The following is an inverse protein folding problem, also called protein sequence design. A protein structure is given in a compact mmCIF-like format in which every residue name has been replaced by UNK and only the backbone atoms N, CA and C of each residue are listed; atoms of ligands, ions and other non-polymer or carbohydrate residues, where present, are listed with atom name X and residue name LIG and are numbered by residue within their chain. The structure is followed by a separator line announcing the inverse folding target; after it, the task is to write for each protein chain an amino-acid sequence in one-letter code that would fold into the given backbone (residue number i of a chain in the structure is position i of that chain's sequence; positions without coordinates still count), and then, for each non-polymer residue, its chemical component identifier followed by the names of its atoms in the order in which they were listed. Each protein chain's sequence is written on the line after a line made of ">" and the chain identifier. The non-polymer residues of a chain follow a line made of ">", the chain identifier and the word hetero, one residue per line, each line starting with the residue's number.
data_IF_407858790629
#
_entry.id   IF_407858790629
#
_cell.length_a   1.000
_cell.length_b   1.000
_cell.length_c   1.000
_cell.angle_alpha   90.00
_cell.angle_beta   90.00
_cell.angle_gamma   90.00
#
_symmetry.space_group_name_H-M   'P 1'
#
loop_
_entity.id
_entity.type
_entity.pdbx_description
1 polymer ?
#
# COMPACT_ATOMS: atom_id res chain seq x y z
N UNK A 1 57.36 40.87 22.65
CA UNK A 1 57.22 39.81 24.29
C UNK A 1 55.76 39.97 24.04
N UNK A 2 54.98 38.93 24.13
CA UNK A 2 53.61 38.53 25.08
C UNK A 2 53.31 37.36 24.71
N UNK A 3 53.97 36.42 24.86
CA UNK A 3 53.07 34.83 25.43
C UNK A 3 51.95 35.01 26.02
N UNK A 4 51.22 34.36 25.06
CA UNK A 4 49.84 34.24 25.37
C UNK A 4 49.27 32.76 25.36
N UNK A 5 48.93 32.02 26.97
CA UNK A 5 48.61 30.96 27.07
C UNK A 5 47.77 29.90 26.49
N UNK A 6 48.18 28.50 26.02
CA UNK A 6 47.09 27.25 25.67
C UNK A 6 46.35 27.42 26.92
N UNK A 7 44.76 27.10 27.17
CA UNK A 7 44.27 26.35 27.80
C UNK A 7 43.91 24.50 27.77
N UNK A 8 44.21 24.61 28.82
CA UNK A 8 44.33 22.53 29.39
C UNK A 8 42.88 22.25 28.75
N UNK A 9 42.66 20.87 27.97
CA UNK A 9 42.13 20.20 28.02
C UNK A 9 41.38 19.06 29.23
N UNK A 10 40.09 19.33 29.80
CA UNK A 10 39.84 18.55 31.30
C UNK A 10 39.43 17.62 30.27
N UNK A 11 39.84 16.20 30.68
CA UNK A 11 39.20 14.81 30.78
C UNK A 11 38.07 14.88 31.70
N UNK A 12 37.14 14.40 30.87
CA UNK A 12 35.75 13.73 31.53
C UNK A 12 35.88 12.68 32.17
N UNK A 13 36.18 12.30 33.33
CA UNK A 13 36.24 10.86 34.10
C UNK A 13 35.10 10.00 33.12
N UNK A 14 35.83 8.28 33.39
CA UNK A 14 35.22 7.10 33.05
C UNK A 14 34.00 6.84 33.68
N UNK A 15 33.00 6.95 33.63
CA UNK A 15 31.50 6.61 34.17
C UNK A 15 31.66 5.07 33.85
N UNK A 16 31.65 4.20 34.78
CA UNK A 16 31.27 3.03 34.82
C UNK A 16 30.05 2.28 34.51
N UNK A 17 29.11 1.98 33.67
CA UNK A 17 27.86 2.16 33.40
C UNK A 17 27.88 0.28 33.72
N UNK A 18 27.60 0.06 34.44
CA UNK A 18 27.00 -1.07 34.90
C UNK A 18 25.54 -1.33 34.10
N UNK A 19 25.61 -3.23 33.53
CA UNK A 19 23.90 -3.21 32.86
C UNK A 19 23.56 -3.85 33.87
N UNK A 20 22.08 -2.89 33.89
CA UNK A 20 21.05 -2.97 34.20
C UNK A 20 20.02 -3.76 33.26
N UNK A 21 20.21 -5.31 33.89
CA UNK A 21 18.75 -6.15 33.53
C UNK A 21 17.76 -5.66 33.22
N UNK A 22 17.86 -4.93 32.23
CA UNK A 22 16.12 -4.47 31.52
C UNK A 22 15.11 -5.80 31.19
N UNK A 23 14.16 -6.51 31.94
CA UNK A 23 13.54 -6.82 31.62
C UNK A 23 12.90 -6.53 29.91
N UNK A 24 12.75 -6.74 28.90
CA UNK A 24 12.05 -6.90 27.98
C UNK A 24 10.67 -7.52 28.17
N UNK A 25 9.48 -5.80 28.33
CA UNK A 25 8.50 -5.79 27.76
C UNK A 25 7.94 -6.71 26.71
N UNK A 26 7.54 -8.20 27.37
CA UNK A 26 6.67 -9.23 26.17
C UNK A 26 5.83 -8.23 25.35
N UNK A 27 6.35 -7.63 24.00
CA UNK A 27 4.99 -6.57 23.73
C UNK A 27 4.41 -7.97 22.88
N UNK A 28 3.18 -8.46 23.73
CA UNK A 28 2.01 -8.82 23.21
C UNK A 28 1.66 -8.98 21.44
N UNK A 29 2.29 -10.09 20.58
CA UNK A 29 1.63 -9.36 19.03
C UNK A 29 -0.05 -9.62 19.58
N UNK A 30 -0.50 -8.76 19.40
CA UNK A 30 -2.07 -8.87 19.15
C UNK A 30 -2.04 -9.15 17.41
N UNK A 31 -2.23 -10.72 17.69
CA UNK A 31 -2.34 -11.30 16.27
C UNK A 31 -4.00 -11.30 17.02
N UNK A 32 -4.83 -10.49 15.97
CA UNK A 32 -6.41 -10.22 15.89
C UNK A 32 -6.49 -11.28 15.37
N UNK A 33 -7.17 -12.87 15.80
CA UNK A 33 -7.53 -14.10 15.02
C UNK A 33 -9.01 -13.70 15.14
N UNK A 34 -9.99 -12.82 14.89
CA UNK A 34 -11.12 -12.67 14.44
C UNK A 34 -10.76 -12.60 12.93
N UNK A 35 -10.93 -13.93 12.34
CA UNK A 35 -11.52 -14.19 10.62
C UNK A 35 -12.87 -13.44 11.04
N UNK A 36 -12.94 -11.99 11.10
CA UNK A 36 -14.18 -11.42 10.27
C UNK A 36 -14.96 -12.07 8.75
N UNK A 37 -16.05 -12.04 8.60
CA UNK A 37 -16.87 -12.11 7.47
C UNK A 37 -15.97 -10.72 6.25
N UNK A 38 -15.41 -9.98 6.87
CA UNK A 38 -15.29 -8.82 6.48
C UNK A 38 -13.52 -8.73 5.77
N UNK A 39 -12.59 -9.71 5.82
CA UNK A 39 -11.83 -9.68 5.39
C UNK A 39 -11.36 -9.97 3.43
N UNK A 40 -10.47 -9.32 3.23
CA UNK A 40 -10.63 -9.35 1.56
C UNK A 40 -9.98 -10.93 1.11
N UNK A 41 -10.88 -11.00 0.02
CA UNK A 41 -10.01 -13.03 -0.47
C UNK A 41 -9.15 -12.83 -0.63
N UNK A 42 -8.04 -12.22 -0.94
CA UNK A 42 -6.93 -12.14 -0.50
C UNK A 42 -5.74 -12.26 0.64
N UNK A 43 -6.84 -11.85 1.96
CA UNK A 43 -6.42 -11.88 2.98
C UNK A 43 -5.26 -12.99 3.24
N UNK A 44 -5.73 -14.29 3.09
CA UNK A 44 -5.18 -15.51 3.20
C UNK A 44 -4.09 -16.00 3.02
N UNK A 45 -3.98 -15.07 1.37
CA UNK A 45 -2.36 -14.92 0.31
C UNK A 45 -1.61 -15.02 0.95
N UNK A 46 -0.13 -15.13 0.38
CA UNK A 46 1.17 -14.64 0.58
C UNK A 46 1.04 -13.18 0.60
N UNK A 47 1.63 -12.48 1.28
CA UNK A 47 2.40 -11.29 0.17
C UNK A 47 2.97 -10.97 -1.06
N UNK A 48 2.79 -11.96 -1.40
CA UNK A 48 3.97 -12.35 -2.40
C UNK A 48 3.40 -12.96 -3.60
N UNK A 49 2.35 -13.29 -3.03
CA UNK A 49 0.94 -14.31 -4.20
C UNK A 49 1.25 -13.83 -5.48
N UNK A 50 1.09 -12.37 -6.19
CA UNK A 50 1.29 -12.20 -7.24
C UNK A 50 2.85 -12.39 -7.72
N UNK A 51 4.09 -12.45 -7.23
CA UNK A 51 5.23 -13.50 -7.60
C UNK A 51 5.30 -14.48 -7.51
N UNK A 52 4.98 -15.27 -6.63
CA UNK A 52 4.36 -16.68 -6.21
C UNK A 52 3.78 -17.09 -7.96
N UNK A 53 2.47 -16.52 -8.00
CA UNK A 53 1.81 -16.65 -9.22
C UNK A 53 2.22 -16.71 -10.86
N UNK A 54 3.21 -15.72 -10.90
CA UNK A 54 4.20 -16.07 -11.80
C UNK A 54 5.20 -16.48 -11.96
N UNK A 55 6.11 -17.59 -11.01
CA UNK A 55 6.70 -18.22 -10.88
C UNK A 55 6.32 -19.42 -11.14
N UNK A 56 5.02 -19.94 -11.09
CA UNK A 56 4.37 -21.00 -10.82
C UNK A 56 4.31 -21.13 -12.22
N UNK A 57 3.41 -20.12 -12.94
CA UNK A 57 3.42 -20.16 -14.57
C UNK A 57 4.91 -20.02 -15.53
N UNK A 58 5.85 -19.24 -15.09
CA UNK A 58 7.03 -19.99 -15.32
C UNK A 58 7.66 -21.08 -15.32
N UNK A 59 7.11 -22.03 -14.38
CA UNK A 59 7.64 -23.34 -14.48
C UNK A 59 7.12 -24.38 -14.96
N UNK A 60 5.65 -23.56 -15.00
CA UNK A 60 5.03 -24.86 -16.94
C UNK A 60 5.94 -24.43 -17.80
N UNK A 61 5.92 -22.85 -18.39
CA UNK A 61 6.51 -23.05 -19.45
C UNK A 61 8.21 -22.75 -19.23
N UNK A 62 8.88 -23.30 -18.53
CA UNK A 62 10.07 -23.96 -18.80
C UNK A 62 9.86 -25.22 -18.67
N UNK A 63 9.35 -25.67 -17.89
CA UNK A 63 8.74 -27.62 -18.05
C UNK A 63 8.37 -28.16 -19.95
N UNK A 64 7.62 -27.56 -20.77
CA UNK A 64 7.57 -27.21 -21.74
C UNK A 64 5.77 -27.23 -21.74
N UNK A 65 4.56 -26.42 -22.80
CA UNK A 65 3.53 -25.96 -22.86
C UNK A 65 2.86 -26.33 -24.06
N UNK A 66 1.86 -27.16 -24.28
CA UNK A 66 1.56 -27.45 -25.77
C UNK A 66 0.98 -25.60 -26.47
N UNK A 67 0.40 -25.85 -27.52
CA UNK A 67 -0.02 -24.35 -28.11
C UNK A 67 -0.83 -23.62 -27.40
N UNK A 68 -2.02 -24.28 -26.88
CA UNK A 68 -3.25 -23.80 -26.26
C UNK A 68 -3.04 -23.56 -24.98
N UNK A 69 -2.00 -24.53 -23.74
CA UNK A 69 -1.32 -23.70 -22.63
C UNK A 69 -0.62 -22.38 -22.80
N UNK A 70 -0.37 -22.42 -24.10
CA UNK A 70 0.70 -21.72 -24.17
C UNK A 70 0.29 -19.96 -24.30
N UNK A 71 -0.78 -20.28 -24.59
CA UNK A 71 -1.94 -18.99 -25.13
C UNK A 71 -2.03 -18.38 -23.77
N UNK A 72 -2.67 -19.38 -23.18
CA UNK A 72 -3.78 -19.71 -22.03
C UNK A 72 -2.80 -18.81 -20.46
N UNK A 73 -1.53 -19.39 -20.80
CA UNK A 73 -0.21 -18.83 -19.79
C UNK A 73 0.01 -16.87 -20.34
N UNK A 74 -0.14 -16.83 -21.75
CA UNK A 74 0.46 -15.52 -22.43
C UNK A 74 -1.11 -14.97 -21.87
N UNK A 75 -2.08 -15.22 -21.90
CA UNK A 75 -3.43 -14.56 -21.41
C UNK A 75 -3.47 -13.77 -19.90
N UNK A 76 -3.39 -15.05 -18.93
CA UNK A 76 -2.80 -14.87 -17.52
C UNK A 76 -1.58 -13.78 -17.22
N UNK A 77 -0.63 -14.14 -17.69
CA UNK A 77 0.66 -12.87 -18.05
C UNK A 77 0.06 -11.52 -18.39
N UNK A 78 -0.12 -10.87 -19.58
CA UNK A 78 -0.66 -10.53 -20.03
C UNK A 78 -1.86 -9.19 -19.07
N UNK A 79 -2.78 -10.35 -18.45
CA UNK A 79 -3.45 -9.26 -17.58
C UNK A 79 -3.39 -9.77 -16.06
N UNK A 80 -1.90 -10.42 -15.13
CA UNK A 80 -1.03 -9.73 -14.53
C UNK A 80 -0.37 -8.60 -14.83
N UNK A 81 -0.02 -8.35 -16.41
CA UNK A 81 0.79 -7.10 -15.91
C UNK A 81 0.24 -5.90 -16.69
N UNK A 82 -1.18 -5.81 -17.01
CA UNK A 82 -2.07 -4.93 -17.30
C UNK A 82 -2.22 -4.48 -15.69
N UNK A 83 -3.00 -5.17 -15.41
CA UNK A 83 -3.84 -4.81 -14.18
C UNK A 83 -3.38 -4.99 -12.56
N UNK A 84 -2.42 -5.08 -12.02
CA UNK A 84 -1.38 -5.90 -11.04
C UNK A 84 -2.39 -4.69 -10.03
N UNK A 85 -2.17 -3.75 -10.32
CA UNK A 85 -2.67 -2.64 -8.85
C UNK A 85 -3.74 -2.95 -8.44
N UNK A 86 -4.97 -2.96 -9.62
CA UNK A 86 -6.11 -3.72 -9.27
C UNK A 86 -6.06 -5.08 -9.03
N UNK A 87 -5.56 -6.10 -9.03
CA UNK A 87 -5.16 -7.18 -8.75
C UNK A 87 -4.77 -7.55 -7.14
N UNK A 88 -3.53 -5.92 -6.95
CA UNK A 88 -3.02 -6.52 -5.60
C UNK A 88 -3.96 -5.41 -4.29
N UNK A 89 -4.16 -4.47 -5.11
CA UNK A 89 -4.63 -3.02 -4.09
C UNK A 89 -6.64 -3.34 -4.01
N UNK A 90 -7.07 -3.60 -5.34
CA UNK A 90 -8.49 -3.27 -5.49
C UNK A 90 -8.95 -4.41 -4.97
N UNK A 91 -8.54 -6.01 -4.69
CA UNK A 91 -9.02 -7.00 -4.28
C UNK A 91 -9.18 -7.00 -2.66
N UNK A 92 -8.49 -5.83 -2.23
CA UNK A 92 -8.61 -5.05 -0.70
C UNK A 92 -9.39 -4.19 -0.78
N UNK A 93 -10.45 -4.12 -1.36
CA UNK A 93 -10.93 -2.31 -1.55
C UNK A 93 -10.41 -1.02 -1.91
N UNK A 94 -8.86 -0.77 -1.92
CA UNK A 94 -8.16 0.34 -2.67
C UNK A 94 -8.50 0.67 -4.19
N UNK A 95 -9.22 1.95 -4.44
CA UNK A 95 -9.66 2.36 -5.66
C UNK A 95 -8.38 3.07 -6.52
N UNK A 96 -8.56 2.30 -7.81
CA UNK A 96 -7.19 2.46 -8.01
C UNK A 96 -7.02 3.58 -9.30
N UNK A 97 -8.52 3.97 -9.53
CA UNK A 97 -8.57 5.02 -10.87
C UNK A 97 -7.85 6.38 -11.08
N UNK A 98 -7.95 6.89 -11.60
CA UNK A 98 -7.60 8.30 -11.69
C UNK A 98 -8.20 9.35 -11.27
N UNK A 99 -9.41 9.52 -10.24
CA UNK A 99 -9.96 10.36 -9.51
C UNK A 99 -9.91 9.97 -8.26
N UNK A 100 -9.75 8.77 -7.81
CA UNK A 100 -9.38 8.28 -6.25
C UNK A 100 -7.97 8.05 -6.04
N UNK A 101 -6.84 7.88 -6.70
CA UNK A 101 -5.39 7.74 -6.39
C UNK A 101 -4.92 9.00 -6.17
N UNK A 102 -4.30 8.95 -4.81
CA UNK A 102 -3.20 9.93 -4.43
C UNK A 102 -2.41 10.55 -4.80
N UNK A 103 -1.47 9.01 -4.86
CA UNK A 103 -0.21 10.07 -5.67
C UNK A 103 -0.04 8.68 -7.00
N UNK A 104 0.70 8.69 -8.52
CA UNK A 104 0.34 7.70 -9.09
C UNK A 104 1.80 7.56 -9.45
N UNK A 105 2.59 6.36 -9.76
CA UNK A 105 3.99 6.41 -10.21
C UNK A 105 4.81 7.46 -9.84
N UNK A 106 4.55 8.13 -8.91
CA UNK A 106 5.33 9.12 -8.21
C UNK A 106 7.05 8.80 -8.10
N UNK A 107 7.90 9.71 -8.83
CA UNK A 107 9.35 8.91 -8.64
C UNK A 107 10.51 9.25 -7.08
N UNK A 108 10.65 7.57 -6.80
CA UNK A 108 11.55 7.67 -5.56
C UNK A 108 13.04 8.35 -6.40
N UNK A 109 13.42 9.26 -5.77
CA UNK A 109 14.52 10.33 -5.99
C UNK A 109 15.23 9.57 -5.10
N UNK A 110 16.82 9.72 -5.46
CA UNK A 110 17.72 9.17 -5.38
C UNK A 110 18.42 10.24 -3.26
N UNK A 111 17.67 11.27 -3.37
CA UNK A 111 17.62 11.94 -2.29
C UNK A 111 17.19 12.25 -1.03
N UNK A 112 15.72 10.68 -1.37
CA UNK A 112 14.75 9.91 -0.13
C UNK A 112 15.85 9.19 0.70
N UNK A 113 17.07 8.46 -0.15
CA UNK A 113 17.93 7.13 0.50
C UNK A 113 18.49 7.96 1.39
N UNK A 114 18.75 7.38 2.83
CA UNK A 114 19.62 7.54 3.46
C UNK A 114 20.91 6.57 3.79
N UNK A 115 21.87 6.51 4.55
CA UNK A 115 23.00 5.89 4.65
C UNK A 115 23.07 4.54 4.66
N UNK A 116 21.87 4.13 4.67
CA UNK A 116 21.70 2.68 4.68
C UNK A 116 21.52 1.87 3.48
N UNK A 117 21.31 2.73 2.63
CA UNK A 117 21.30 2.30 1.30
C UNK A 117 19.59 1.95 0.81
N UNK A 118 19.15 2.79 1.56
CA UNK A 118 17.27 2.54 1.22
C UNK A 118 16.83 3.53 1.47
N UNK A 119 15.18 4.43 0.77
CA UNK A 119 14.62 5.06 1.31
C UNK A 119 14.35 5.18 2.74
N UNK A 120 14.51 6.16 2.96
CA UNK A 120 14.38 6.64 4.41
C UNK A 120 13.14 6.97 5.18
N UNK A 121 13.14 6.30 6.44
CA UNK A 121 11.50 5.64 7.05
C UNK A 121 10.53 6.62 6.78
N UNK A 122 11.23 7.86 7.64
CA UNK A 122 10.06 9.22 7.23
C UNK A 122 9.33 9.63 5.89
N UNK A 123 10.49 9.44 4.70
CA UNK A 123 9.79 9.33 3.09
C UNK A 123 8.33 8.53 3.36
N UNK A 124 8.34 7.57 3.62
CA UNK A 124 6.95 6.81 3.72
C UNK A 124 5.69 7.46 4.25
N UNK A 125 6.07 8.55 5.14
CA UNK A 125 4.83 9.34 5.72
C UNK A 125 4.82 10.43 5.35
N UNK A 126 6.01 10.55 4.58
CA UNK A 126 6.09 12.53 3.19
C UNK A 126 4.81 11.36 2.38
N UNK A 127 5.44 10.34 1.81
CA UNK A 127 3.79 10.07 0.78
C UNK A 127 2.87 9.86 0.95
N UNK A 128 2.13 9.22 1.74
CA UNK A 128 1.15 9.10 2.61
C UNK A 128 0.39 10.49 2.88
N UNK A 129 0.75 11.27 3.07
CA UNK A 129 0.76 12.69 3.81
C UNK A 129 0.54 13.42 2.22
N UNK A 130 0.86 13.48 1.15
CA UNK A 130 0.97 14.37 -0.08
C UNK A 130 -0.40 13.23 -0.91
N UNK A 131 -0.09 11.85 -0.87
CA UNK A 131 -1.48 11.56 -1.55
C UNK A 131 -2.94 11.55 -0.71
N UNK A 132 -2.48 11.91 0.44
CA UNK A 132 -4.12 12.05 1.71
C UNK A 132 -4.60 13.43 1.08
N UNK A 133 -3.35 14.78 1.10
CA UNK A 133 -3.79 16.07 0.22
C UNK A 133 -4.64 15.53 -1.15
N UNK A 134 -4.10 15.20 -1.96
CA UNK A 134 -4.06 14.45 -3.16
C UNK A 134 -5.88 14.00 -3.83
N UNK A 135 -6.23 12.76 -2.65
CA UNK A 135 -7.24 12.21 -2.49
C UNK A 135 -8.15 13.15 -1.97
N UNK A 136 -7.87 14.25 -0.90
CA UNK A 136 -9.13 14.82 -0.52
C UNK A 136 -9.30 15.80 -1.54
N UNK A 137 -8.07 16.81 -2.36
CA UNK A 137 -8.36 17.58 -3.87
C UNK A 137 -9.45 16.70 -4.39
N UNK A 138 -8.90 15.69 -5.09
CA UNK A 138 -9.92 15.18 -5.90
C UNK A 138 -11.60 14.90 -6.08
N UNK A 139 -11.95 15.17 -4.67
CA UNK A 139 -13.65 15.56 -4.37
C UNK A 139 -13.98 16.95 -4.70
N UNK A 140 -12.78 17.89 -5.34
CA UNK A 140 -13.46 19.12 -5.61
C UNK A 140 -13.80 19.03 -7.24
N UNK A 141 -13.15 17.73 -7.67
CA UNK A 141 -13.38 17.69 -9.06
C UNK A 141 -14.51 16.36 -9.38
N UNK A 142 -14.58 15.42 -8.32
CA UNK A 142 -15.88 14.51 -8.29
C UNK A 142 -17.15 15.23 -7.97
N UNK A 143 -17.30 16.49 -7.03
CA UNK A 143 -18.55 16.84 -6.56
C UNK A 143 -18.30 18.51 -6.79
N UNK A 144 -18.56 19.01 -8.10
CA UNK A 144 -18.55 20.05 -8.60
C UNK A 144 -19.07 21.33 -7.66
N UNK A 145 -20.54 20.71 -7.24
CA UNK A 145 -21.24 22.02 -6.59
C UNK A 145 -21.01 22.16 -5.36
N UNK A 146 -19.97 21.62 -4.10
CA UNK A 146 -19.14 21.78 -3.39
C UNK A 146 -17.85 21.48 -3.28
N UNK A 147 -16.94 22.20 -4.77
CA UNK A 147 -15.54 22.39 -5.05
C UNK A 147 -15.00 23.06 -4.06
N UNK A 148 -15.33 24.60 -3.97
CA UNK A 148 -14.76 25.37 -3.05
C UNK A 148 -14.88 25.14 -1.43
N UNK A 149 -15.68 23.80 -1.22
CA UNK A 149 -15.39 23.60 0.48
C UNK A 149 -14.49 22.41 0.33
N UNK A 150 -14.69 21.39 -0.19
CA UNK A 150 -13.59 20.51 -0.70
C UNK A 150 -12.42 20.66 -0.73
N UNK A 151 -11.57 22.10 -1.58
CA UNK A 151 -10.95 22.69 -1.66
C UNK A 151 -10.28 23.26 -0.04
N UNK A 152 -11.40 24.25 0.45
CA UNK A 152 -10.98 24.57 2.07
C UNK A 152 -10.56 23.69 3.27
N UNK A 153 -10.97 22.48 2.58
CA UNK A 153 -10.19 21.13 3.47
C UNK A 153 -8.95 21.61 3.53
N UNK A 154 -8.17 21.86 2.80
CA UNK A 154 -6.60 22.29 2.53
C UNK A 154 -6.03 23.80 3.09
N UNK A 155 -6.89 23.82 3.50
CA UNK A 155 -6.67 25.57 4.14
C UNK A 155 -7.10 26.00 5.74
N UNK A 156 -6.57 26.60 6.34
CA UNK A 156 -6.86 27.20 7.63
C UNK A 156 -8.23 28.05 7.41
N UNK A 157 -8.76 28.37 6.53
CA UNK A 157 -10.07 28.91 6.59
C UNK A 157 -11.97 28.42 7.00
N UNK A 158 -11.73 27.45 7.55
CA UNK A 158 -13.20 26.87 7.84
C UNK A 158 -12.57 25.63 8.70
N UNK A 159 -13.75 24.55 8.17
CA UNK A 159 -13.44 23.36 8.69
C UNK A 159 -12.29 22.38 8.22
N UNK A 160 -11.18 21.90 8.58
CA UNK A 160 -10.25 21.07 7.78
C UNK A 160 -9.86 19.77 8.55
N UNK A 161 -8.90 19.24 7.65
CA UNK A 161 -8.64 17.64 8.53
C UNK A 161 -6.93 17.65 9.31
N UNK A 162 -7.48 17.22 10.18
CA UNK A 162 -5.93 16.98 11.43
C UNK A 162 -5.58 15.32 11.13
N UNK A 163 -4.58 15.23 10.82
CA UNK A 163 -3.83 14.10 11.49
C UNK A 163 -3.64 13.80 12.85
N UNK A 164 -4.27 12.94 13.52
CA UNK A 164 -4.04 12.54 14.89
C UNK A 164 -2.93 11.96 15.57
N UNK A 165 -3.13 10.33 14.32
CA UNK A 165 -1.82 9.61 14.55
C UNK A 165 -1.38 9.05 13.13
N UNK A 166 -0.55 8.57 13.39
CA UNK A 166 -0.12 7.65 11.74
C UNK A 166 0.74 6.75 12.31
N UNK A 167 0.46 5.29 12.16
CA UNK A 167 0.70 4.06 11.87
C UNK A 167 1.90 3.53 10.74
N UNK A 168 2.98 3.16 10.56
CA UNK A 168 3.25 2.90 9.34
C UNK A 168 3.99 1.26 9.58
N UNK A 169 3.92 0.23 8.56
CA UNK A 169 4.35 -1.29 8.78
C UNK A 169 5.15 -0.78 7.24
N UNK A 170 6.25 -1.30 7.23
CA UNK A 170 7.17 -1.41 6.47
C UNK A 170 6.97 -2.40 5.90
N UNK A 171 7.62 -2.82 4.70
CA UNK A 171 7.35 -4.64 4.25
C UNK A 171 8.39 -5.11 3.09
N UNK A 172 9.51 -3.62 3.15
CA UNK A 172 10.54 -4.52 2.25
C UNK A 172 11.58 -2.69 2.47
N UNK A 173 12.62 -2.90 2.10
CA UNK A 173 13.55 -1.43 2.00
C UNK A 173 13.51 -0.65 0.83
N UNK A 174 12.76 -0.30 0.11
CA UNK A 174 12.32 0.08 -1.46
C UNK A 174 13.89 1.29 -1.83
N UNK A 175 14.28 1.04 -2.98
CA UNK A 175 15.29 1.95 -3.07
C UNK A 175 15.21 2.76 -4.76
N UNK A 176 15.98 3.49 -4.63
CA UNK A 176 15.97 4.29 -6.10
C UNK A 176 17.02 2.92 -7.01
N UNK A 177 16.64 3.50 -8.34
CA UNK A 177 14.79 3.93 -8.70
C UNK A 177 14.13 2.99 -8.67
N UNK A 178 12.71 3.73 -8.28
CA UNK A 178 11.61 2.98 -8.23
C UNK A 178 10.43 4.23 -8.13
N UNK A 179 9.05 4.18 -8.16
CA UNK A 179 7.96 4.70 -8.16
C UNK A 179 6.57 4.04 -7.66
N UNK A 180 6.49 4.95 -6.64
CA UNK A 180 5.57 4.58 -6.02
C UNK A 180 3.72 5.10 -6.41
N UNK A 181 2.73 4.45 -6.58
CA UNK A 181 1.51 4.48 -6.27
C UNK A 181 1.04 4.38 -5.02
N UNK A 182 0.24 5.36 -4.36
CA UNK A 182 -0.01 5.74 -3.08
C UNK A 182 -1.79 5.80 -2.75
N UNK A 183 -2.47 4.71 -2.07
CA UNK A 183 -3.81 4.27 -2.48
C UNK A 183 -4.40 5.09 -1.16
N UNK A 184 -5.54 5.24 -0.79
CA UNK A 184 -6.41 5.90 0.72
C UNK A 184 -7.67 4.78 0.03
N UNK A 185 -7.83 4.13 1.39
CA UNK A 185 -9.53 3.75 1.47
C UNK A 185 -9.72 3.94 2.95
N UNK A 186 -11.05 4.17 2.72
CA UNK A 186 -11.84 4.51 4.32
C UNK A 186 -12.52 3.26 5.04
N UNK A 187 -11.64 2.96 6.08
CA UNK A 187 -11.29 1.72 6.73
C UNK A 187 -12.86 1.75 6.64
N UNK A 188 -13.78 2.08 7.43
CA UNK A 188 -14.96 1.82 8.23
C UNK A 188 -15.89 2.67 7.19
N UNK A 189 -17.72 2.16 6.95
CA UNK A 189 -18.84 2.76 6.76
C UNK A 189 -19.03 4.03 7.35
N UNK A 190 -18.61 5.09 6.63
CA UNK A 190 -19.21 6.77 7.82
C UNK A 190 -20.56 6.29 8.04
N UNK A 191 -20.94 7.23 9.16
CA UNK A 191 -22.03 7.36 9.69
C UNK A 191 -21.97 8.66 9.97
N UNK A 192 -23.85 9.28 9.89
CA UNK A 192 -23.67 10.79 10.47
C UNK A 192 -23.30 11.28 11.57
N UNK A 193 -22.73 12.81 11.86
CA UNK A 193 -22.35 13.10 12.84
C UNK A 193 -20.85 12.97 13.40
N UNK A 194 -19.95 12.29 12.35
CA UNK A 194 -18.53 11.74 12.87
C UNK A 194 -17.54 12.94 12.78
N UNK A 195 -16.72 13.05 13.74
CA UNK A 195 -15.90 14.17 13.73
C UNK A 195 -14.65 13.57 13.54
N UNK A 196 -14.14 12.17 13.11
CA UNK A 196 -13.26 11.46 12.70
C UNK A 196 -13.54 10.19 12.19
N UNK A 197 -12.08 10.23 11.31
CA UNK A 197 -12.62 8.81 10.75
C UNK A 197 -11.07 8.16 10.48
N UNK A 198 -10.96 7.07 9.95
CA UNK A 198 -9.93 6.60 10.07
C UNK A 198 -9.68 5.57 8.02
N UNK A 199 -8.06 6.26 7.75
CA UNK A 199 -7.88 5.50 6.26
C UNK A 199 -6.96 4.47 6.55
N UNK A 200 -7.01 3.97 5.85
CA UNK A 200 -6.24 2.41 5.17
C UNK A 200 -5.29 3.39 4.29
N UNK A 201 -3.96 3.13 4.27
CA UNK A 201 -3.01 3.68 3.24
C UNK A 201 -2.19 2.55 2.62
N UNK A 202 -1.84 2.51 1.44
CA UNK A 202 -1.25 1.35 0.86
C UNK A 202 -0.28 2.20 -0.49
N UNK A 203 1.05 2.00 0.19
CA UNK A 203 2.53 2.38 -0.57
C UNK A 203 2.58 1.75 -1.11
N UNK A 204 2.52 1.35 -2.92
CA UNK A 204 2.81 0.16 -3.71
C UNK A 204 4.27 0.85 -4.49
N UNK A 205 5.21 -0.04 -4.52
CA UNK A 205 6.56 -0.04 -5.38
C UNK A 205 6.27 -0.91 -6.65
N UNK A 206 5.91 0.21 -7.75
CA UNK A 206 6.01 0.07 -8.93
C UNK A 206 6.76 -0.74 -9.95
N UNK A 207 8.24 -1.01 -9.33
CA UNK A 207 9.34 -1.90 -9.67
C UNK A 207 8.98 -3.65 -9.27
N UNK A 208 8.77 -3.70 -7.79
CA UNK A 208 8.54 -4.79 -7.35
C UNK A 208 6.99 -5.04 -7.67
N UNK A 209 6.16 -3.99 -7.83
CA UNK A 209 4.79 -4.77 -8.09
C UNK A 209 4.24 -5.24 -6.98
N UNK A 210 3.98 -4.82 -5.59
CA UNK A 210 4.13 -5.38 -4.11
C UNK A 210 3.65 -4.09 -3.41
N UNK A 211 3.22 -4.38 -2.08
CA UNK A 211 2.84 -2.98 -1.07
C UNK A 211 4.69 -3.12 -0.11
N UNK A 212 5.07 -2.19 -0.57
CA UNK A 212 6.27 -1.58 0.01
C UNK A 212 6.29 -0.77 1.59
N UNK A 213 4.71 -0.34 1.98
CA UNK A 213 4.69 -0.06 3.43
C UNK A 213 2.74 0.01 3.12
N UNK A 214 2.35 -0.16 4.74
CA UNK A 214 0.93 0.08 4.77
C UNK A 214 1.03 1.06 5.90
N UNK A 215 0.24 1.84 5.95
CA UNK A 215 -0.36 3.24 6.89
C UNK A 215 -1.66 2.89 7.20
N UNK A 216 -1.80 3.35 8.87
CA UNK A 216 -3.27 3.29 9.50
C UNK A 216 -2.99 5.49 10.04
N UNK A 217 -4.28 6.00 9.64
CA UNK A 217 -3.77 7.41 9.73
C UNK A 217 -5.35 7.66 10.22
N UNK A 218 -5.01 8.07 11.55
CA UNK A 218 -6.42 8.36 12.19
C UNK A 218 -6.54 10.27 11.92
N UNK A 219 -7.90 10.57 11.02
CA UNK A 219 -7.71 11.84 10.68
C UNK A 219 -9.26 12.30 11.61
N UNK A 220 -9.27 13.15 12.21
CA UNK A 220 -9.94 14.49 12.84
C UNK A 220 -10.78 15.73 11.93
N UNK A 221 -11.85 15.88 12.11
CA UNK A 221 -12.17 16.84 11.63
C UNK A 221 -11.86 18.12 12.03
N UNK A 222 -11.76 19.48 12.17
CA UNK A 222 -11.43 20.65 13.04
C UNK A 222 -11.90 21.71 12.55
N UNK A 223 -13.09 22.58 12.94
CA UNK A 223 -13.35 23.89 12.60
C UNK A 223 -12.02 25.02 13.32
N UNK A 224 -11.44 25.01 12.26
CA UNK A 224 -10.43 26.25 12.87
C UNK A 224 -10.28 27.73 13.22
N UNK A 225 -12.07 27.72 12.75
CA UNK A 225 -12.61 29.38 13.38
C UNK A 225 -13.32 28.96 14.72
N UNK A 226 -13.74 28.24 15.13
CA UNK A 226 -14.28 28.00 16.40
C UNK A 226 -13.25 26.94 17.13
N UNK A 227 -12.21 26.74 16.54
CA UNK A 227 -11.16 25.95 17.39
C UNK A 227 -11.37 24.88 18.30
N UNK A 228 -12.71 24.20 17.45
CA UNK A 228 -12.92 22.85 17.98
C UNK A 228 -13.35 21.72 17.23
N UNK A 229 -13.14 20.25 17.51
CA UNK A 229 -13.11 19.69 16.24
C UNK A 229 -15.27 19.72 16.12
N UNK A 230 -15.41 19.11 14.73
CA UNK A 230 -16.60 19.66 14.44
C UNK A 230 -16.91 18.15 13.10
N UNK A 231 -17.83 17.33 13.40
CA UNK A 231 -18.34 16.68 12.40
C UNK A 231 -18.41 17.03 10.73
N UNK A 232 -18.12 15.78 10.43
CA UNK A 232 -18.15 15.80 8.73
C UNK A 232 -19.44 16.93 8.29
N UNK A 233 -19.19 17.39 7.12
CA UNK A 233 -20.51 18.03 6.60
C UNK A 233 -21.47 16.91 5.90
N UNK A 234 -22.45 17.30 5.53
CA UNK A 234 -23.60 16.03 5.19
C UNK A 234 -22.85 15.62 3.92
N UNK A 235 -22.83 16.50 2.87
CA UNK A 235 -22.24 16.37 1.88
C UNK A 235 -20.99 15.19 1.66
N UNK A 236 -19.94 15.84 2.72
CA UNK A 236 -19.03 14.46 2.90
C UNK A 236 -19.09 13.53 3.04
N UNK A 237 -19.87 13.07 3.95
CA UNK A 237 -20.52 11.89 4.72
C UNK A 237 -21.10 11.29 3.37
N UNK A 238 -21.85 11.59 2.58
CA UNK A 238 -22.34 11.19 1.38
C UNK A 238 -21.46 10.63 0.28
N UNK A 239 -20.73 11.71 0.08
CA UNK A 239 -19.55 11.35 -1.20
C UNK A 239 -18.59 9.95 -0.25
N UNK A 240 -18.29 10.38 0.88
CA UNK A 240 -17.55 8.95 1.54
C UNK A 240 -18.41 7.76 1.74
N UNK A 241 -19.84 7.71 2.21
CA UNK A 241 -20.95 6.84 1.78
C UNK A 241 -20.54 6.17 0.26
N UNK A 242 -20.44 7.31 -0.70
CA UNK A 242 -20.62 6.73 -2.16
C UNK A 242 -18.92 5.98 -2.34
N UNK A 243 -17.75 6.69 -1.78
CA UNK A 243 -16.78 5.95 -2.18
C UNK A 243 -16.73 4.56 -1.39
N UNK A 244 -16.96 4.52 -0.73
CA UNK A 244 -17.13 3.04 0.51
C UNK A 244 -17.85 2.15 0.04
N UNK A 245 -18.90 2.25 -0.65
CA UNK A 245 -20.13 1.14 -1.29
C UNK A 245 -18.71 1.12 -2.72
N UNK A 246 -18.12 2.19 -3.38
CA UNK A 246 -17.16 1.43 -5.00
C UNK A 246 -16.27 0.76 -3.90
N UNK A 247 -15.78 0.66 -3.19
CA UNK A 247 -14.52 0.17 -2.28
C UNK A 247 -14.61 -1.36 -2.14
N UNK A 248 -16.01 -1.57 -1.15
CA UNK A 248 -16.55 -2.68 -1.10
C UNK A 248 -16.85 -3.60 -2.80
N UNK A 249 -17.42 -2.73 -3.80
CA UNK A 249 -17.97 -3.66 -5.05
C UNK A 249 -16.05 -3.69 -5.63
N UNK A 250 -15.25 -3.14 -5.39
CA UNK A 250 -13.85 -3.03 -6.14
C UNK A 250 -13.17 -4.26 -5.11
N UNK A 251 -13.52 -4.49 -3.78
CA UNK A 251 -13.25 -5.41 -3.47
C UNK A 251 -13.64 -7.15 -3.77
N UNK A 252 -14.75 -7.38 -3.86
CA UNK A 252 -15.67 -8.24 -4.61
C UNK A 252 -14.98 -8.70 -5.70
N UNK A 253 -14.81 -7.19 -6.90
CA UNK A 253 -14.61 -7.45 -7.99
C UNK A 253 -13.19 -8.50 -8.32
N UNK A 254 -11.93 -7.66 -7.89
CA UNK A 254 -10.68 -7.88 -7.90
C UNK A 254 -10.37 -9.08 -7.00
N UNK A 255 -11.47 -9.05 -6.27
CA UNK A 255 -10.96 -10.81 -4.99
C UNK A 255 -11.70 -11.84 -5.96
N UNK A 256 -12.77 -11.96 -6.42
CA UNK A 256 -13.09 -12.69 -7.56
C UNK A 256 -12.20 -13.16 -8.92
N UNK A 257 -11.74 -11.80 -9.80
CA UNK A 257 -10.49 -12.04 -10.25
C UNK A 257 -9.29 -12.21 -9.86
N UNK A 258 -8.95 -12.42 -8.54
CA UNK A 258 -7.89 -13.06 -8.28
C UNK A 258 -7.67 -14.32 -7.53
N UNK A 259 -8.58 -14.93 -7.65
CA UNK A 259 -9.18 -16.29 -7.20
C UNK A 259 -9.63 -17.02 -8.54
N UNK A 260 -10.27 -16.39 -10.13
CA UNK A 260 -9.62 -16.68 -11.04
C UNK A 260 -8.60 -17.01 -11.66
N UNK A 261 -7.87 -16.42 -11.44
CA UNK A 261 -6.60 -16.39 -11.94
C UNK A 261 -5.70 -17.36 -10.99
N UNK A 262 -5.73 -17.74 -10.00
CA UNK A 262 -5.23 -18.33 -8.90
C UNK A 262 -5.73 -20.27 -9.56
N UNK A 263 -7.52 -20.12 -10.02
CA UNK A 263 -8.09 -21.14 -10.51
C UNK A 263 -7.28 -21.61 -11.53
N UNK A 264 -7.30 -20.73 -12.46
CA UNK A 264 -6.61 -21.20 -13.84
C UNK A 264 -4.98 -21.35 -13.98
N UNK A 265 -4.20 -20.67 -12.93
CA UNK A 265 -2.66 -21.00 -12.77
C UNK A 265 -2.46 -22.54 -12.57
N UNK A 266 -3.68 -22.83 -11.37
CA UNK A 266 -3.32 -24.59 -11.16
C UNK A 266 -4.03 -25.21 -12.27
N UNK A 267 -5.11 -25.27 -12.97
CA UNK A 267 -4.72 -25.74 -13.97
C UNK A 267 -4.17 -25.93 -14.71
N UNK A 268 -3.27 -25.03 -15.03
CA UNK A 268 -2.04 -25.15 -15.56
C UNK A 268 -0.96 -26.17 -16.00
N UNK A 269 -0.74 -25.78 -14.43
CA UNK A 269 -0.22 -26.92 -13.31
C UNK A 269 -0.38 -27.79 -13.94
N UNK A 270 -1.61 -28.58 -13.38
CA UNK A 270 -2.55 -29.86 -13.25
C UNK A 270 -1.95 -30.48 -14.96
N UNK A 271 -1.98 -29.42 -15.94
CA UNK A 271 -2.19 -29.75 -17.27
C UNK A 271 -0.83 -30.31 -17.52
N UNK A 272 0.20 -29.54 -16.72
CA UNK A 272 1.37 -29.64 -17.63
C UNK A 272 2.36 -30.89 -16.84
N UNK A 273 3.23 -30.09 -16.14
CA UNK A 273 4.13 -30.88 -15.04
C UNK A 273 3.47 -31.43 -13.79
N UNK A 274 2.66 -30.84 -13.13
CA UNK A 274 1.71 -31.83 -12.14
C UNK A 274 0.86 -32.75 -12.68
N UNK A 275 0.87 -33.69 -13.09
CA UNK A 275 0.04 -34.68 -13.91
C UNK A 275 0.99 -36.17 -13.40
N UNK A 276 0.25 -37.34 -13.18
CA UNK A 276 0.86 -38.49 -13.69
C UNK A 276 1.29 -38.78 -15.02
N UNK A 277 2.86 -39.09 -14.75
CA UNK A 277 3.06 -39.61 -16.46
C UNK A 277 3.87 -38.16 -16.89
N UNK A 278 4.34 -37.07 -16.17
CA UNK A 278 4.53 -35.85 -17.01
C UNK A 278 5.89 -35.83 -17.46
N UNK A 279 6.46 -35.82 -18.76
CA UNK A 279 7.94 -35.44 -19.25
C UNK A 279 7.89 -34.26 -19.93
N UNK A 280 9.39 -33.70 -19.27
CA UNK A 280 9.35 -32.22 -19.57
C UNK A 280 10.13 -32.74 -21.41
N UNK A 281 9.78 -31.39 -21.92
CA UNK A 281 9.61 -30.62 -23.10
C UNK A 281 10.51 -29.88 -23.56
N UNK A 282 11.40 -29.90 -23.79
CA UNK A 282 12.22 -28.75 -24.19
C UNK A 282 12.12 -28.28 -25.40
N UNK A 283 11.49 -28.52 -26.19
CA UNK A 283 11.50 -28.27 -27.89
C UNK A 283 12.24 -28.97 -28.13
N UNK A 284 11.94 -30.11 -29.20
CA UNK A 284 12.82 -30.26 -30.36
C UNK A 284 13.57 -29.24 -31.04
N UNK A 285 14.62 -28.84 -30.79
CA UNK A 285 15.46 -28.39 -31.75
C UNK A 285 15.49 -29.20 -33.02
N UNK A 286 14.15 -29.43 -33.82
CA UNK A 286 14.27 -30.40 -34.98
C UNK A 286 15.12 -29.52 -35.97
N UNK A 287 16.47 -29.61 -35.99
CA UNK A 287 17.36 -29.20 -37.10
C UNK A 287 17.40 -27.60 -37.88
N UNK A 288 18.37 -26.88 -38.21
CA UNK A 288 18.63 -25.82 -39.30
C UNK A 288 17.75 -25.43 -40.66
#
# INVERSE_FOLDING_TARGET
>A
MRHLARPALLNPASISLLPGCQRAARLARYQSTAASSDEPATASLSPRWLSDLKAKIGKCIMFGLDPVQTKEAGSILQEIAVDWRELVAGSEGFLTGNEQRGLYRHRVVWGEMDSMGHVNNVVYNRYAESARVNWALNFAATDPAHAAQWMELMTPNSIGLILRSIRTDYKFPMTYPDRVTVLHKLRNKPESDIDHFILDVLILSELHRRPAARCVEDIVVYDYKAARKAPLRPFMVKKFQDMFALQEQAKETYGNKVQDLIRRVRKLEQNSWDRPGAKEDFGSATNP
#
